data_IF_364178872551
#
_entry.id   IF_364178872551
#
_cell.length_a   1.000
_cell.length_b   1.000
_cell.length_c   1.000
_cell.angle_alpha   90.00
_cell.angle_beta   90.00
_cell.angle_gamma   90.00
#
_symmetry.space_group_name_H-M   'P 1'
#
loop_
_entity.id
_entity.type
_entity.pdbx_description
1 polymer ?
#
# COMPACT_ATOMS: atom_id res chain seq x y z
N UNK A 1 -12.16 -19.82 -3.35
CA UNK A 1 -12.10 -18.84 -2.58
C UNK A 1 -11.02 -18.06 -3.00
N UNK A 2 -11.21 -16.35 -3.23
CA UNK A 2 -10.97 -15.15 -3.30
C UNK A 2 -10.06 -15.07 -2.00
N UNK A 3 -8.40 -14.62 -2.28
CA UNK A 3 -7.86 -14.82 -1.29
C UNK A 3 -8.25 -13.54 -0.51
N UNK A 4 -8.34 -13.27 0.67
CA UNK A 4 -8.35 -12.63 1.76
C UNK A 4 -7.63 -11.26 1.49
N UNK A 5 -7.77 -10.01 1.43
CA UNK A 5 -6.81 -9.23 0.89
C UNK A 5 -5.88 -9.01 1.94
N UNK A 6 -6.04 -8.79 3.38
CA UNK A 6 -4.77 -8.51 4.32
C UNK A 6 -4.04 -9.92 4.35
N UNK A 7 -4.73 -11.40 3.77
CA UNK A 7 -3.43 -12.59 4.02
C UNK A 7 -2.67 -12.52 2.81
N UNK A 8 -3.00 -11.89 1.48
CA UNK A 8 -2.35 -11.46 0.53
C UNK A 8 -1.21 -10.14 0.80
N UNK A 9 -1.46 -9.21 1.80
CA UNK A 9 -0.47 -8.19 1.96
C UNK A 9 0.43 -8.84 2.84
N UNK A 10 -0.28 -9.65 3.70
CA UNK A 10 1.28 -10.38 4.56
C UNK A 10 2.03 -11.11 3.86
N UNK A 11 1.45 -11.67 2.95
CA UNK A 11 2.39 -12.74 1.36
C UNK A 11 3.36 -11.54 1.10
N UNK A 12 2.36 -10.54 0.63
CA UNK A 12 3.52 -9.68 0.12
C UNK A 12 4.34 -9.05 0.74
N UNK A 13 4.45 -8.82 2.05
CA UNK A 13 5.34 -8.57 2.79
C UNK A 13 6.14 -9.23 3.49
N UNK A 14 6.07 -10.68 3.41
CA UNK A 14 7.58 -11.45 3.56
C UNK A 14 7.64 -12.71 3.03
N UNK A 15 7.05 -11.75 1.80
CA UNK A 15 7.16 -13.29 0.39
C UNK A 15 8.55 -13.05 -0.54
N UNK A 16 8.96 -13.86 -0.50
CA UNK A 16 10.57 -13.47 -1.84
C UNK A 16 9.89 -13.01 -3.26
N UNK A 17 11.04 -12.01 -3.90
CA UNK A 17 10.43 -11.46 -5.49
C UNK A 17 9.72 -12.36 -6.15
N UNK A 18 10.01 -14.08 -6.09
CA UNK A 18 8.89 -15.10 -7.01
C UNK A 18 7.40 -14.82 -6.81
N UNK A 19 7.02 -14.44 -5.24
CA UNK A 19 5.91 -14.56 -4.71
C UNK A 19 5.17 -13.43 -4.66
N UNK A 20 5.55 -12.22 -4.73
CA UNK A 20 5.46 -11.04 -5.03
C UNK A 20 4.53 -10.67 -6.23
N UNK A 21 5.86 -11.47 -7.52
CA UNK A 21 5.40 -11.31 -8.78
C UNK A 21 4.24 -11.95 -9.29
N UNK A 22 3.84 -12.94 -8.81
CA UNK A 22 2.87 -14.02 -8.80
C UNK A 22 1.55 -13.39 -8.27
N UNK A 23 1.67 -12.52 -6.96
CA UNK A 23 0.52 -12.09 -6.19
C UNK A 23 0.04 -10.97 -7.20
N UNK A 24 1.35 -9.93 -7.33
CA UNK A 24 1.03 -9.05 -8.12
C UNK A 24 0.14 -8.83 -9.20
N UNK A 25 0.88 -10.17 -10.32
CA UNK A 25 0.28 -10.74 -11.57
C UNK A 25 -1.41 -11.54 -11.45
N UNK A 26 -1.79 -11.66 -10.04
CA UNK A 26 -3.04 -12.17 -10.06
C UNK A 26 -3.81 -10.60 -9.53
N UNK A 27 -3.31 -9.65 -8.64
CA UNK A 27 -4.40 -8.58 -8.21
C UNK A 27 -4.43 -7.68 -9.52
N UNK A 28 -3.39 -7.63 -10.25
CA UNK A 28 -3.55 -6.85 -12.03
C UNK A 28 -5.10 -7.69 -12.27
N UNK A 29 -5.87 -9.03 -11.99
CA UNK A 29 -6.97 -8.99 -12.26
C UNK A 29 -8.24 -8.95 -11.57
N UNK A 30 -8.23 -8.49 -10.19
CA UNK A 30 -8.78 -7.99 -9.54
C UNK A 30 -9.54 -6.30 -9.49
N UNK A 31 -11.05 -6.25 -9.16
CA UNK A 31 -11.13 -4.92 -9.34
C UNK A 31 -10.59 -4.49 -7.61
N UNK A 32 -10.89 -5.24 -6.97
CA UNK A 32 -10.45 -4.51 -5.31
C UNK A 32 -9.52 -3.52 -5.37
N UNK A 33 -9.51 -2.05 -5.28
CA UNK A 33 -8.53 -1.23 -4.74
C UNK A 33 -7.37 -1.61 -4.44
N UNK A 34 -7.94 -2.08 -2.89
CA UNK A 34 -7.01 -2.62 -2.07
C UNK A 34 -5.94 -3.56 -2.99
N UNK A 35 -6.01 -4.29 -3.52
CA UNK A 35 -5.13 -5.14 -4.07
C UNK A 35 -4.32 -4.62 -4.79
N UNK A 36 -5.17 -3.69 -5.86
CA UNK A 36 -4.54 -2.89 -7.55
C UNK A 36 -3.74 -1.98 -6.09
N UNK A 37 -3.76 -1.39 -5.31
CA UNK A 37 -2.76 -0.66 -4.44
C UNK A 37 -1.36 -1.12 -4.37
N UNK A 38 -1.75 -2.09 -3.69
CA UNK A 38 -0.65 -3.84 -2.92
C UNK A 38 -0.02 -4.02 -3.98
N UNK A 39 -0.65 -4.06 -5.31
CA UNK A 39 0.43 -4.56 -6.64
C UNK A 39 0.84 -3.39 -7.17
N UNK A 40 0.70 -2.29 -7.27
CA UNK A 40 1.54 -0.91 -6.98
C UNK A 40 2.66 -1.09 -6.42
N UNK A 41 2.58 -0.74 -5.48
CA UNK A 41 3.06 -0.16 -4.28
C UNK A 41 4.61 -1.68 -4.24
N UNK A 42 4.25 -2.98 -3.77
CA UNK A 42 4.92 -3.78 -3.71
C UNK A 42 6.32 -3.98 -5.36
N UNK A 43 6.05 -3.43 -6.48
CA UNK A 43 6.95 -3.15 -7.46
C UNK A 43 8.10 -2.42 -7.52
N UNK A 44 9.36 -2.32 -7.76
CA UNK A 44 10.66 -1.61 -7.19
C UNK A 44 10.38 -0.51 -8.23
N UNK A 45 10.00 0.78 -7.69
CA UNK A 45 9.95 1.56 -7.75
C UNK A 45 8.41 2.57 -7.84
N UNK A 46 7.41 1.64 -7.68
CA UNK A 46 6.00 1.75 -7.97
C UNK A 46 5.70 1.23 -9.21
N UNK A 47 3.82 1.15 -9.53
CA UNK A 47 3.47 0.90 -11.05
C UNK A 47 2.67 1.68 -10.98
N UNK A 48 2.78 3.05 -11.78
CA UNK A 48 2.07 4.13 -12.05
C UNK A 48 0.91 3.98 -13.21
N UNK A 49 0.81 3.16 -13.92
CA UNK A 49 -0.57 2.60 -14.32
C UNK A 49 -1.31 1.82 -13.28
N UNK A 50 -0.97 0.81 -12.45
CA UNK A 50 -1.97 0.48 -11.29
C UNK A 50 -2.09 1.61 -10.34
N UNK A 51 -1.91 2.36 -10.15
CA UNK A 51 -2.10 3.63 -9.02
C UNK A 51 -2.72 4.64 -10.31
N UNK A 52 -3.15 4.60 -11.59
CA UNK A 52 -4.09 5.29 -12.26
C UNK A 52 -5.38 4.47 -12.20
N UNK A 53 -4.85 3.49 -12.24
CA UNK A 53 -6.39 2.20 -12.50
C UNK A 53 -7.01 2.14 -10.93
N UNK A 54 -5.98 2.13 -9.88
CA UNK A 54 -6.55 2.37 -9.04
C UNK A 54 -7.42 3.27 -8.27
N UNK A 55 -7.04 4.65 -8.64
CA UNK A 55 -7.70 5.65 -8.64
C UNK A 55 -9.16 5.81 -9.53
N UNK A 56 -8.73 5.08 -10.74
CA UNK A 56 -10.32 4.86 -11.42
C UNK A 56 -11.26 4.42 -10.73
N UNK A 57 -10.80 3.21 -9.95
CA UNK A 57 -11.98 2.02 -9.42
C UNK A 57 -11.86 2.60 -8.47
N UNK A 58 -11.50 4.03 -7.35
CA UNK A 58 -11.44 4.10 -6.08
C UNK A 58 -13.02 5.11 -6.35
N UNK A 59 -14.24 4.65 -5.93
CA UNK A 59 -15.60 5.00 -5.77
C UNK A 59 -16.05 5.73 -4.07
N UNK A 60 -15.15 5.24 -3.11
CA UNK A 60 -15.85 5.73 -1.70
C UNK A 60 -14.30 6.39 -1.36
N UNK A 61 -14.65 7.26 0.07
CA UNK A 61 -13.62 8.02 0.44
C UNK A 61 -12.24 7.28 1.08
N UNK A 62 -12.86 6.00 1.74
CA UNK A 62 -11.79 5.48 2.41
C UNK A 62 -10.86 4.86 1.11
N UNK A 63 -11.09 4.71 -0.05
CA UNK A 63 -10.33 4.05 -1.21
C UNK A 63 -9.51 5.20 -1.88
N UNK A 64 -10.12 6.39 -1.68
CA UNK A 64 -9.66 7.45 -1.96
C UNK A 64 -8.00 8.01 -1.22
N UNK A 65 -8.84 7.69 0.19
CA UNK A 65 -8.01 8.27 0.86
C UNK A 65 -6.46 6.83 1.29
N UNK A 66 -6.49 5.71 0.83
CA UNK A 66 -5.72 4.48 0.73
C UNK A 66 -4.80 4.74 -0.64
N UNK A 67 -4.92 5.19 -2.13
CA UNK A 67 -4.85 5.67 -3.15
C UNK A 67 -3.93 6.96 -2.55
N UNK A 68 -4.24 7.90 -1.97
CA UNK A 68 -3.96 9.09 -1.79
C UNK A 68 -2.67 8.97 -0.78
N UNK A 69 -2.57 8.04 -0.07
CA UNK A 69 -1.40 7.73 1.45
C UNK A 69 -0.28 6.70 0.33
N UNK A 70 -0.75 5.97 -0.74
CA UNK A 70 -0.13 5.34 -1.14
C UNK A 70 0.79 6.18 -2.31
N UNK A 71 0.80 7.07 -2.52
CA UNK A 71 1.01 7.91 -3.92
C UNK A 71 1.84 8.79 -2.74
N UNK A 72 2.01 9.13 -1.77
CA UNK A 72 2.59 9.84 -0.91
C UNK A 72 3.92 8.95 -0.31
N UNK A 73 3.67 7.71 -0.45
CA UNK A 73 4.69 6.60 0.21
C UNK A 73 5.41 6.52 -1.23
N UNK A 74 5.10 6.09 -2.41
CA UNK A 74 5.66 6.55 -3.78
C UNK A 74 6.69 7.35 -3.97
N UNK A 75 6.45 8.91 -3.73
CA UNK A 75 7.01 10.24 -4.03
C UNK A 75 7.85 9.91 -2.72
N UNK A 76 7.72 9.35 -1.50
CA UNK A 76 9.10 9.40 -0.22
C UNK A 76 8.39 9.93 0.34
N UNK A 77 7.39 10.48 0.18
CA UNK A 77 6.60 11.74 2.08
C UNK A 77 6.46 10.94 2.75
N UNK A 78 7.26 10.73 3.65
CA UNK A 78 7.25 9.71 4.29
C UNK A 78 6.42 10.56 5.60
N UNK A 79 6.49 11.90 6.26
CA UNK A 79 5.62 12.82 6.82
C UNK A 79 4.49 13.04 6.67
N UNK A 80 4.35 13.40 5.34
CA UNK A 80 2.57 13.15 5.07
C UNK A 80 2.28 11.69 5.13
N UNK A 81 2.94 10.67 4.58
CA UNK A 81 2.38 9.22 5.28
C UNK A 81 2.13 9.18 6.24
N UNK A 82 2.93 9.33 7.28
CA UNK A 82 2.40 8.97 8.47
C UNK A 82 1.29 9.74 9.23
N UNK A 83 1.23 11.33 8.65
CA UNK A 83 0.01 12.18 9.07
C UNK A 83 -1.50 11.48 8.38
N UNK A 84 -1.37 11.19 7.25
CA UNK A 84 -2.99 10.57 6.65
C UNK A 84 -2.69 9.12 7.13
N UNK A 85 -2.02 8.08 7.45
CA UNK A 85 -2.13 7.01 7.58
C UNK A 85 -2.36 6.93 9.37
N UNK A 86 -2.15 8.19 9.79
CA UNK A 86 -2.64 8.37 11.57
C UNK A 86 -4.20 8.45 11.31
N UNK A 87 -4.59 9.44 10.89
CA UNK A 87 -5.97 9.71 10.14
C UNK A 87 -6.88 8.31 9.58
N UNK A 88 -6.47 8.10 8.77
CA UNK A 88 -7.31 6.91 8.23
C UNK A 88 -6.80 5.89 9.43
N UNK A 89 -6.14 5.29 10.39
CA UNK A 89 -6.33 4.08 10.72
C UNK A 89 -7.07 4.52 12.01
N UNK A 90 -7.64 5.73 12.58
CA UNK A 90 -8.38 6.15 13.67
C UNK A 90 -9.74 5.39 13.17
N UNK A 91 -9.98 5.78 11.63
CA UNK A 91 -10.88 5.03 11.23
C UNK A 91 -11.59 3.49 10.69
N UNK A 92 -10.36 3.44 10.30
CA UNK A 92 -10.18 2.04 9.60
C UNK A 92 -9.21 1.33 10.25
N UNK A 93 -8.88 0.78 11.43
CA UNK A 93 -7.78 -0.14 11.83
C UNK A 93 -7.64 -1.34 11.80
N UNK A 94 -8.86 -1.61 11.02
CA UNK A 94 -8.42 -3.07 10.04
C UNK A 94 -7.92 -3.04 8.55
N UNK A 95 -7.33 -1.50 8.33
CA UNK A 95 -6.01 -1.34 7.49
C UNK A 95 -5.06 -1.86 7.14
N UNK A 96 -4.84 -3.18 6.70
CA UNK A 96 -3.43 -4.05 7.22
C UNK A 96 -2.30 -2.97 5.88
N UNK A 97 -2.96 -2.61 4.69
CA UNK A 97 -1.96 -2.35 3.91
C UNK A 97 -1.74 -0.86 4.21
N UNK A 98 -2.32 0.26 4.89
CA UNK A 98 -2.21 1.51 5.26
C UNK A 98 -0.95 1.72 6.30
N UNK A 99 -1.21 0.06 7.23
CA UNK A 99 -0.26 -0.03 8.41
C UNK A 99 1.41 -0.31 7.75
N UNK A 100 1.07 -0.97 7.06
CA UNK A 100 2.30 -1.59 6.48
C UNK A 100 3.03 -0.35 5.53
N UNK A 101 2.53 0.64 4.90
CA UNK A 101 3.09 1.53 3.85
C UNK A 101 3.22 2.42 4.88
N UNK A 102 3.06 2.69 5.97
CA UNK A 102 3.19 3.79 6.99
C UNK A 102 4.86 2.88 7.63
N UNK A 103 4.47 1.97 8.15
CA UNK A 103 6.05 1.41 8.21
C UNK A 103 7.14 1.07 7.62
N UNK A 104 6.68 0.96 6.37
CA UNK A 104 7.66 0.89 5.20
C UNK A 104 8.61 2.41 4.75
N UNK A 105 7.27 3.55 4.95
CA UNK A 105 7.77 4.59 4.73
C UNK A 105 8.74 5.41 5.59
N UNK A 106 8.52 4.59 6.80
CA UNK A 106 9.31 5.15 8.05
C UNK A 106 10.98 4.64 8.38
N UNK A 107 10.73 3.55 7.26
CA UNK A 107 11.88 2.59 7.33
C UNK A 107 13.30 2.81 5.85
N UNK A 108 12.75 3.09 4.86
CA UNK A 108 13.08 4.22 3.67
C UNK A 108 13.57 5.59 4.18
N UNK A 109 12.99 6.02 5.18
CA UNK A 109 14.22 7.06 5.91
C UNK A 109 15.31 6.93 6.94
N UNK A 110 16.44 7.40 6.35
CA UNK A 110 17.53 6.92 7.42
C UNK A 110 17.54 7.72 8.56
N UNK A 111 16.95 9.33 8.13
CA UNK A 111 16.81 10.53 8.81
C UNK A 111 16.24 10.17 10.57
N UNK A 112 15.40 9.39 10.36
CA UNK A 112 14.68 9.11 11.48
C UNK A 112 15.31 7.94 12.22
N UNK A 113 16.46 7.66 11.98
CA UNK A 113 17.18 6.65 13.23
C UNK A 113 18.31 7.13 14.05
N UNK A 114 17.81 8.29 14.66
CA UNK A 114 17.95 8.57 16.44
C UNK A 114 16.80 8.59 17.22
N UNK A 115 16.54 8.42 18.28
CA UNK A 115 16.87 8.64 19.32
C UNK A 115 18.13 7.63 20.09
N UNK A 116 19.01 7.90 20.51
CA UNK A 116 19.89 6.83 22.00
C UNK A 116 19.13 6.65 22.99
#
# INVERSE_FOLDING_TARGET
MPADPDNMIHELAVGGPAVVARIVGRARRSDDVTAVVAAAVFQPGGDPALMDRAAALAVSTRDRQLVSIALAHLDGDVDRVDDMARDHLVDHPDSVLVAWIAAASRQADPTREDPR
#
